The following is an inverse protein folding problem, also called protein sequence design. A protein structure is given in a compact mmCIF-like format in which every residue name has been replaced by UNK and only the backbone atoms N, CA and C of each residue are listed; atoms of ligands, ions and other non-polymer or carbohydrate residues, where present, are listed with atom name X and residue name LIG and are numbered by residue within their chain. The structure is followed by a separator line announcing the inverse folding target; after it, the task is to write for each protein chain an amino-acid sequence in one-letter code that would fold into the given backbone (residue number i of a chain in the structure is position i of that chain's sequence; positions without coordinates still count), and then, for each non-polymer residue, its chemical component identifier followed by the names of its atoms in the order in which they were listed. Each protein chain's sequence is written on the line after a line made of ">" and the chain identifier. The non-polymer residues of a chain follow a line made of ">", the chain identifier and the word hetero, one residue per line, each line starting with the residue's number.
data_IF_420564614173
#
_entry.id   IF_420564614173
#
_cell.length_a   1.000
_cell.length_b   1.000
_cell.length_c   1.000
_cell.angle_alpha   90.00
_cell.angle_beta   90.00
_cell.angle_gamma   90.00
#
_symmetry.space_group_name_H-M   'P 1'
#
loop_
_entity.id
_entity.type
_entity.pdbx_description
1 polymer ?
#
# COMPACT_ATOMS: atom_id res chain seq x y z
N UNK A 1 -17.64 -22.45 38.04
CA UNK A 1 -17.05 -22.11 36.87
C UNK A 1 -18.54 -20.79 36.26
N UNK A 2 -17.95 -19.86 36.03
CA UNK A 2 -19.67 -19.07 35.64
C UNK A 2 -19.45 -18.91 34.01
N UNK A 3 -20.67 -19.00 33.43
CA UNK A 3 -21.07 -18.52 31.97
C UNK A 3 -20.53 -17.44 31.56
N UNK A 4 -20.20 -16.19 32.53
CA UNK A 4 -19.53 -15.06 32.20
C UNK A 4 -18.51 -15.30 32.10
N UNK A 5 -17.51 -16.12 32.82
CA UNK A 5 -16.39 -16.02 32.21
C UNK A 5 -16.08 -17.13 30.95
N UNK A 6 -16.51 -17.75 31.18
CA UNK A 6 -16.32 -18.72 29.44
C UNK A 6 -16.32 -17.80 28.19
N UNK A 7 -17.83 -16.99 28.62
CA UNK A 7 -17.37 -15.82 27.81
C UNK A 7 -16.66 -14.95 27.36
N UNK A 8 -15.78 -14.07 28.07
CA UNK A 8 -14.78 -13.09 28.21
C UNK A 8 -13.61 -14.31 27.79
N UNK A 9 -13.67 -15.52 28.60
CA UNK A 9 -12.40 -16.39 27.44
C UNK A 9 -12.35 -16.62 26.21
N UNK A 10 -13.69 -16.94 25.67
CA UNK A 10 -13.96 -16.98 23.83
C UNK A 10 -13.57 -15.49 23.57
N UNK A 11 -14.35 -14.59 23.74
CA UNK A 11 -13.81 -13.34 23.39
C UNK A 11 -11.98 -12.62 23.49
N UNK A 12 -11.99 -13.43 24.12
CA UNK A 12 -10.27 -13.31 24.40
C UNK A 12 -9.40 -14.16 23.28
N UNK A 13 -9.93 -15.38 22.68
CA UNK A 13 -9.47 -16.42 21.96
C UNK A 13 -9.81 -15.96 20.64
N UNK A 14 -11.27 -15.46 20.13
CA UNK A 14 -11.78 -14.94 18.93
C UNK A 14 -10.41 -13.80 18.65
N UNK A 15 -10.24 -13.00 20.12
CA UNK A 15 -9.13 -12.18 19.35
C UNK A 15 -7.67 -12.51 19.15
N UNK A 16 -7.00 -13.07 19.88
CA UNK A 16 -5.91 -13.77 19.91
C UNK A 16 -5.64 -14.65 18.37
N UNK A 17 -6.55 -15.56 17.81
CA UNK A 17 -6.66 -15.91 16.75
C UNK A 17 -6.75 -15.59 15.43
N UNK A 18 -7.85 -14.98 15.69
CA UNK A 18 -8.01 -12.94 14.57
C UNK A 18 -6.67 -12.64 14.16
N UNK A 19 -5.85 -12.08 15.61
CA UNK A 19 -4.39 -11.59 15.22
C UNK A 19 -3.19 -12.82 15.11
N UNK A 20 -3.03 -13.48 15.21
CA UNK A 20 -2.06 -15.08 14.56
C UNK A 20 -2.40 -14.79 13.20
N UNK A 21 -4.05 -15.12 12.75
CA UNK A 21 -4.35 -15.33 11.31
C UNK A 21 -3.66 -14.15 10.59
N UNK A 22 -4.23 -12.75 11.19
CA UNK A 22 -3.52 -11.30 10.74
C UNK A 22 -1.95 -10.92 10.04
N UNK A 23 -1.30 -11.39 11.40
CA UNK A 23 0.25 -11.32 11.40
C UNK A 23 0.75 -12.53 10.41
N UNK A 24 0.02 -13.57 10.42
CA UNK A 24 0.57 -14.76 9.56
C UNK A 24 0.26 -14.57 7.88
N UNK A 25 -0.75 -13.70 7.86
CA UNK A 25 -1.07 -13.16 6.55
C UNK A 25 -0.48 -12.03 5.70
N UNK A 26 -0.02 -11.05 7.02
CA UNK A 26 1.36 -10.08 6.53
C UNK A 26 2.42 -10.68 6.96
N UNK A 27 2.92 -11.61 7.27
CA UNK A 27 4.29 -12.65 6.63
C UNK A 27 4.35 -13.30 5.71
N UNK A 28 2.97 -13.48 4.67
CA UNK A 28 3.11 -14.59 3.56
C UNK A 28 2.91 -13.46 2.40
N UNK A 29 2.13 -11.95 2.72
CA UNK A 29 2.48 -10.44 1.72
C UNK A 29 3.66 -10.10 2.03
N UNK A 30 4.40 -10.01 2.89
CA UNK A 30 5.66 -9.35 2.95
C UNK A 30 6.86 -10.30 2.09
N UNK A 31 6.44 -11.81 1.82
CA UNK A 31 7.39 -12.55 1.15
C UNK A 31 7.16 -12.46 -0.26
N UNK A 32 6.08 -12.32 -0.81
CA UNK A 32 5.60 -11.38 -2.01
C UNK A 32 6.16 -10.43 -2.14
N UNK A 33 6.02 -9.56 -1.43
CA UNK A 33 6.83 -8.18 -1.60
C UNK A 33 8.47 -8.70 -1.79
N UNK A 34 8.84 -9.08 -1.17
CA UNK A 34 10.56 -9.29 -0.67
C UNK A 34 11.06 -9.93 -2.19
N UNK A 35 9.99 -10.80 -2.76
CA UNK A 35 10.68 -11.72 -3.55
C UNK A 35 10.48 -10.58 -5.26
N UNK A 36 9.25 -9.95 -5.26
CA UNK A 36 9.21 -8.86 -6.28
C UNK A 36 10.44 -7.92 -5.99
N UNK A 37 10.44 -7.20 -5.18
CA UNK A 37 12.24 -6.82 -4.86
C UNK A 37 13.30 -7.70 -5.42
N UNK A 38 13.35 -8.46 -5.15
CA UNK A 38 14.78 -9.04 -5.41
C UNK A 38 14.61 -9.60 -7.30
N UNK A 39 13.68 -9.57 -7.61
CA UNK A 39 13.35 -10.13 -9.03
C UNK A 39 13.21 -8.76 -9.86
N UNK A 40 13.19 -7.47 -9.27
CA UNK A 40 13.14 -5.97 -10.13
C UNK A 40 14.91 -5.76 -10.37
N UNK A 41 14.98 -5.23 -11.38
CA UNK A 41 16.43 -4.42 -11.83
C UNK A 41 16.93 -3.38 -10.93
N UNK A 42 16.71 -3.03 -10.02
CA UNK A 42 16.82 -1.81 -9.10
C UNK A 42 17.98 -1.86 -8.19
N UNK A 43 19.36 -1.43 -8.36
CA UNK A 43 20.18 -1.49 -7.50
C UNK A 43 21.04 0.12 -7.00
N UNK A 44 21.10 -0.35 -5.28
CA UNK A 44 20.70 -1.40 -4.86
C UNK A 44 19.74 -1.92 -4.43
N UNK A 45 19.56 -3.61 -4.88
CA UNK A 45 18.23 -4.07 -4.10
C UNK A 45 18.08 -4.13 -3.04
N UNK A 46 16.64 -3.31 -2.81
CA UNK A 46 16.05 -2.90 -1.95
C UNK A 46 16.01 -3.94 -0.96
N UNK A 47 16.21 -3.91 0.51
CA UNK A 47 15.80 -4.59 1.74
C UNK A 47 14.54 -4.48 2.35
N UNK A 48 13.36 -5.38 2.32
CA UNK A 48 11.80 -5.18 2.91
C UNK A 48 12.51 -5.48 4.72
N UNK A 49 12.02 -4.48 5.53
CA UNK A 49 11.48 -4.46 5.89
C UNK A 49 10.31 -5.59 7.02
N UNK A 50 10.52 -6.50 7.46
CA UNK A 50 9.34 -7.41 7.93
C UNK A 50 8.43 -7.01 9.00
N UNK A 51 7.60 -6.94 9.24
CA UNK A 51 7.03 -6.52 10.01
C UNK A 51 5.92 -4.95 10.45
N UNK A 52 6.40 -4.69 8.95
CA UNK A 52 6.63 -3.15 8.86
C UNK A 52 4.98 -2.98 8.57
N UNK A 53 4.26 -4.02 7.98
CA UNK A 53 2.97 -3.82 7.42
C UNK A 53 1.53 -4.02 8.73
N UNK A 54 2.26 -5.11 9.34
CA UNK A 54 1.36 -4.95 10.76
C UNK A 54 1.24 -4.32 11.61
N UNK A 55 2.63 -3.28 11.83
CA UNK A 55 2.80 -2.31 13.12
C UNK A 55 2.30 -1.11 12.39
N UNK A 56 2.11 -1.02 11.08
CA UNK A 56 1.55 0.11 10.79
C UNK A 56 0.29 0.25 10.68
N UNK A 57 -0.32 -1.12 10.14
CA UNK A 57 -1.92 -1.18 10.16
C UNK A 57 -2.22 -1.13 11.85
N UNK A 58 -1.55 -1.71 12.72
CA UNK A 58 -2.11 -1.26 14.54
C UNK A 58 -1.92 0.21 14.81
N UNK A 59 -1.07 0.44 14.15
CA UNK A 59 -0.73 2.13 14.68
C UNK A 59 -2.03 3.24 14.46
N UNK A 60 -2.12 3.24 13.23
CA UNK A 60 -3.34 3.78 12.27
C UNK A 60 -4.65 3.21 12.74
N UNK A 61 -5.08 1.77 13.03
CA UNK A 61 -5.97 1.50 14.20
C UNK A 61 -6.35 2.08 15.49
N UNK A 62 -4.98 2.56 15.89
CA UNK A 62 -4.67 3.76 17.40
C UNK A 62 -4.70 5.17 16.93
N UNK A 63 -4.55 5.39 15.96
CA UNK A 63 -5.07 6.82 15.43
C UNK A 63 -6.19 7.45 15.84
N UNK A 64 -6.67 8.58 15.58
CA UNK A 64 -7.92 8.62 15.71
C UNK A 64 -8.37 9.53 14.55
N UNK A 65 -7.89 10.28 13.52
CA UNK A 65 -7.78 10.97 12.56
C UNK A 65 -6.56 9.71 11.46
N UNK A 66 -7.05 9.47 10.40
CA UNK A 66 -6.04 8.94 9.23
C UNK A 66 -5.95 9.97 8.25
N UNK A 67 -4.97 10.45 7.84
CA UNK A 67 -4.84 11.20 6.59
C UNK A 67 -4.46 10.24 5.18
N UNK A 68 -4.23 10.91 4.07
CA UNK A 68 -3.56 10.24 3.39
C UNK A 68 -2.35 9.80 3.20
N UNK A 69 -1.45 10.94 3.47
CA UNK A 69 0.04 10.96 4.33
C UNK A 69 0.31 9.97 4.73
N UNK A 70 -0.58 9.52 6.05
CA UNK A 70 -0.62 8.28 7.10
C UNK A 70 0.01 7.30 6.16
N UNK A 71 -0.64 7.11 5.44
CA UNK A 71 -0.46 5.71 4.43
C UNK A 71 0.34 5.39 3.56
N UNK A 72 0.46 6.92 2.56
CA UNK A 72 0.72 6.78 1.36
C UNK A 72 2.64 6.42 1.88
N UNK A 73 3.20 6.58 3.24
CA UNK A 73 4.67 6.47 3.48
C UNK A 73 4.49 4.75 4.08
N UNK A 74 3.56 3.99 4.07
CA UNK A 74 3.96 2.80 4.60
C UNK A 74 4.89 1.63 3.92
N UNK A 75 4.54 1.79 2.06
CA UNK A 75 5.31 1.49 1.31
C UNK A 75 7.11 2.08 1.30
N UNK A 76 6.86 3.45 1.64
CA UNK A 76 8.27 3.41 1.77
C UNK A 76 9.00 3.01 3.60
N UNK A 77 8.45 3.07 4.20
CA UNK A 77 8.74 2.39 5.65
C UNK A 77 9.57 0.84 5.18
N UNK A 78 8.75 0.33 4.37
CA UNK A 78 8.84 -0.97 4.28
C UNK A 78 10.01 -1.18 3.30
N UNK A 79 10.53 -0.21 2.75
CA UNK A 79 11.90 -0.38 1.84
C UNK A 79 11.44 -0.47 0.61
N UNK A 80 9.86 -0.16 0.10
CA UNK A 80 9.72 -0.05 -1.46
C UNK A 80 10.20 1.41 -1.98
N UNK A 81 11.17 1.29 -3.09
CA UNK A 81 11.83 2.33 -4.25
C UNK A 81 10.59 2.85 -4.35
N UNK A 82 10.66 4.34 -4.66
CA UNK A 82 9.33 5.58 -4.73
C UNK A 82 9.26 4.91 -6.10
N UNK A 83 10.14 4.53 -7.58
CA UNK A 83 10.23 4.05 -8.44
C UNK A 83 9.39 3.03 -9.02
N UNK A 84 8.51 2.04 -7.76
CA UNK A 84 8.56 0.44 -8.08
C UNK A 84 6.94 0.68 -7.59
N UNK A 85 6.02 1.50 -8.57
CA UNK A 85 4.49 2.02 -8.33
C UNK A 85 4.04 0.91 -8.57
N UNK A 86 3.95 0.03 -8.81
CA UNK A 86 3.59 -1.49 -9.00
C UNK A 86 3.20 -2.02 -7.24
N UNK A 87 4.51 -2.25 -6.87
CA UNK A 87 4.76 -2.81 -5.63
C UNK A 87 4.42 -1.80 -4.67
N UNK A 88 4.20 -0.92 -4.50
CA UNK A 88 3.53 0.93 -4.00
C UNK A 88 2.23 0.11 -3.77
N UNK A 89 1.53 0.14 -5.10
CA UNK A 89 0.31 -0.36 -5.10
C UNK A 89 -0.53 -1.23 -4.35
N UNK A 90 0.25 -2.70 -4.69
CA UNK A 90 0.51 -4.01 -4.47
C UNK A 90 -0.04 -3.94 -2.73
N UNK A 91 1.57 -3.18 -2.44
CA UNK A 91 1.00 -2.93 -0.26
C UNK A 91 0.70 -2.66 -0.20
N UNK A 92 -0.45 -1.03 -0.57
CA UNK A 92 -1.09 -0.70 0.22
C UNK A 92 -2.55 -1.46 -0.22
N UNK A 93 -2.75 -1.91 -1.20
CA UNK A 93 -3.91 -3.19 -1.47
C UNK A 93 -4.23 -3.90 -0.29
N UNK A 94 -2.96 -3.85 -0.08
CA UNK A 94 -2.65 -4.79 1.33
C UNK A 94 -3.42 -4.78 2.47
N UNK A 95 -2.99 -3.37 3.14
CA UNK A 95 -3.26 -2.65 3.86
C UNK A 95 -5.09 -2.38 3.80
N UNK A 96 -5.29 -1.83 2.56
CA UNK A 96 -6.92 -1.84 2.62
C UNK A 96 -7.59 -3.27 2.68
N UNK A 97 -7.42 -4.10 2.27
CA UNK A 97 -7.48 -5.72 2.09
C UNK A 97 -7.53 -5.79 4.17
N UNK A 98 -6.57 -5.62 4.58
CA UNK A 98 -6.59 -5.57 6.11
C UNK A 98 -7.53 -4.79 6.52
N UNK A 99 -7.67 -4.04 6.89
CA UNK A 99 -8.81 -3.05 7.61
C UNK A 99 -10.49 -3.19 7.16
N UNK A 100 -10.74 -3.76 6.03
CA UNK A 100 -11.76 -4.53 5.21
C UNK A 100 -12.21 -6.05 6.23
N UNK A 101 -11.05 -6.35 6.42
CA UNK A 101 -11.17 -7.62 7.00
C UNK A 101 -11.54 -7.74 9.04
N UNK A 102 -10.99 -6.58 9.61
CA UNK A 102 -10.89 -6.01 10.72
C UNK A 102 -12.53 -5.76 11.27
N UNK A 103 -12.80 -6.55 12.70
CA UNK A 103 -14.13 -6.12 12.79
C UNK A 103 -14.29 -4.89 13.63
N UNK A 104 -15.86 -4.42 12.72
CA UNK A 104 -16.00 -2.78 13.70
C UNK A 104 -15.70 -2.60 14.98
N UNK A 105 -15.90 -3.61 15.70
CA UNK A 105 -15.57 -3.66 17.15
C UNK A 105 -14.34 -3.30 17.76
N UNK A 106 -13.45 -3.37 16.97
CA UNK A 106 -11.95 -2.82 16.97
C UNK A 106 -11.73 -1.41 16.37
N UNK A 107 -12.62 -0.55 15.47
CA UNK A 107 -12.37 1.03 15.22
C UNK A 107 -12.86 1.53 16.33
N UNK A 108 -12.51 2.79 16.60
CA UNK A 108 -12.59 3.48 18.22
C UNK A 108 -14.27 4.25 17.94
N UNK A 109 -14.70 4.57 16.71
CA UNK A 109 -15.91 4.94 16.58
C UNK A 109 -16.09 4.58 15.01
N UNK A 110 -17.99 4.61 14.98
CA UNK A 110 -17.94 4.16 13.11
C UNK A 110 -17.33 5.01 11.76
N UNK A 111 -17.30 5.94 12.16
CA UNK A 111 -16.96 6.93 11.22
C UNK A 111 -14.90 7.08 11.33
N UNK A 112 -14.42 6.64 12.21
CA UNK A 112 -13.32 6.57 12.61
C UNK A 112 -12.96 4.74 10.97
N UNK A 113 -13.36 4.06 11.01
CA UNK A 113 -13.52 3.13 10.31
C UNK A 113 -13.23 3.33 8.37
N UNK A 114 -14.58 4.51 8.01
CA UNK A 114 -14.71 4.78 6.87
C UNK A 114 -13.93 5.57 7.30
N UNK A 115 -12.74 6.99 8.05
CA UNK A 115 -12.27 7.54 7.82
C UNK A 115 -10.70 7.12 6.97
N UNK A 116 -10.46 5.85 7.98
CA UNK A 116 -9.38 4.97 7.92
C UNK A 116 -9.28 4.60 6.59
N UNK A 117 -10.83 3.74 5.43
CA UNK A 117 -10.76 3.01 4.77
C UNK A 117 -10.61 4.32 3.56
N UNK A 118 -11.33 5.70 3.44
CA UNK A 118 -11.55 6.55 2.49
C UNK A 118 -9.75 7.18 2.78
N UNK A 119 -8.76 6.93 3.57
CA UNK A 119 -7.63 7.84 3.35
C UNK A 119 -6.66 6.57 2.49
N UNK A 120 -6.82 5.54 2.85
CA UNK A 120 -6.46 4.32 2.21
C UNK A 120 -6.25 3.97 0.71
N UNK A 121 -8.07 4.11 0.19
CA UNK A 121 -8.26 4.63 -1.26
C UNK A 121 -8.04 5.69 -1.98
N UNK A 122 -7.90 6.61 -1.07
CA UNK A 122 -7.07 8.32 -1.76
C UNK A 122 -5.74 7.96 -1.79
N UNK A 123 -5.41 7.24 -1.04
CA UNK A 123 -3.53 7.34 -1.67
C UNK A 123 -3.63 6.19 -2.38
N UNK A 124 -4.04 5.25 -2.67
CA UNK A 124 -4.27 4.06 -3.75
C UNK A 124 -4.37 4.46 -5.21
N UNK A 125 -5.28 5.50 -5.24
CA UNK A 125 -5.94 6.40 -6.30
C UNK A 125 -4.67 7.17 -6.82
N UNK A 126 -4.36 7.77 -6.19
CA UNK A 126 -3.04 8.79 -5.95
C UNK A 126 -1.79 8.10 -6.97
N UNK A 127 -1.41 7.00 -6.46
CA UNK A 127 -0.61 6.06 -7.17
C UNK A 127 -1.04 5.33 -8.43
N UNK A 128 -1.95 5.31 -8.72
CA UNK A 128 -2.16 4.51 -9.31
C UNK A 128 -2.34 5.61 -10.94
N UNK A 129 -2.68 6.99 -10.45
CA UNK A 129 -3.00 7.64 -11.25
C UNK A 129 -1.23 8.71 -11.72
N UNK A 130 -0.33 8.55 -10.87
CA UNK A 130 1.03 8.44 -10.95
C UNK A 130 1.28 7.38 -11.56
N UNK A 131 0.95 6.01 -11.42
CA UNK A 131 1.37 4.76 -12.36
C UNK A 131 1.01 5.38 -13.96
N UNK A 132 -0.56 5.45 -14.23
CA UNK A 132 -0.98 5.81 -15.50
C UNK A 132 -0.15 7.10 -16.59
N UNK A 133 0.02 8.32 -15.34
CA UNK A 133 0.72 9.04 -16.19
C UNK A 133 2.46 8.93 -16.57
N UNK A 134 3.02 7.72 -15.55
CA UNK A 134 4.66 7.05 -16.31
C UNK A 134 4.44 6.43 -17.33
N UNK A 135 3.60 5.88 -17.86
CA UNK A 135 3.30 5.16 -18.88
C UNK A 135 3.04 6.23 -20.21
N UNK A 136 1.91 6.59 -19.62
CA UNK A 136 1.07 8.01 -21.13
C UNK A 136 2.56 9.17 -21.42
N UNK A 137 3.35 9.37 -20.05
CA UNK A 137 4.55 10.17 -20.80
C UNK A 137 5.88 9.85 -21.31
N UNK A 138 5.78 8.42 -21.60
CA UNK A 138 6.50 8.13 -22.85
C UNK A 138 6.16 7.97 -23.91
N UNK A 139 4.85 8.20 -24.64
CA UNK A 139 4.54 8.20 -25.76
C UNK A 139 4.94 9.45 -26.77
N UNK A 140 5.10 10.55 -26.40
CA UNK A 140 5.17 11.93 -26.82
C UNK A 140 6.55 12.38 -26.86
N UNK A 141 7.76 11.90 -27.44
CA UNK A 141 8.88 12.18 -27.28
C UNK A 141 9.55 11.85 -29.07
N UNK A 142 8.43 11.45 -30.04
CA UNK A 142 9.38 10.86 -31.47
C UNK A 142 8.06 11.81 -32.66
N UNK A 143 8.34 13.20 -32.94
CA UNK A 143 7.95 13.41 -33.81
C UNK A 143 8.16 15.19 -34.12
N UNK A 144 9.02 15.90 -34.28
CA UNK A 144 9.25 17.21 -34.91
C UNK A 144 10.42 17.63 -34.83
N UNK A 145 11.78 17.22 -36.08
CA UNK A 145 12.70 18.19 -36.15
C UNK A 145 13.16 17.43 -37.39
N UNK A 146 12.45 17.08 -38.45
CA UNK A 146 13.37 17.30 -39.81
C UNK A 146 12.27 17.60 -40.96
N UNK A 147 12.57 18.37 -41.42
CA UNK A 147 11.81 18.70 -42.72
C UNK A 147 11.58 20.18 -43.15
N UNK A 148 12.30 21.21 -43.21
CA UNK A 148 12.48 22.57 -43.82
C UNK A 148 13.41 22.41 -44.74
N UNK A 149 13.02 21.79 -46.10
CA UNK A 149 14.20 22.12 -47.33
C UNK A 149 14.44 23.34 -47.28
N UNK A 150 15.46 23.99 -47.18
CA UNK A 150 16.41 24.64 -47.94
C UNK A 150 16.42 24.48 -49.15
N UNK A 151 16.10 24.61 -50.16
CA UNK A 151 16.57 24.30 -51.57
C UNK A 151 16.69 25.82 -52.23
N UNK A 152 16.94 26.75 -52.05
CA UNK A 152 16.77 27.92 -52.80
C UNK A 152 17.38 27.61 -54.25
N UNK A 153 17.05 27.29 -55.40
CA UNK A 153 17.45 26.84 -56.45
C UNK A 153 17.33 28.02 -57.30
N UNK A 154 18.01 28.86 -57.62
CA UNK A 154 17.93 30.22 -59.06
C UNK A 154 19.56 30.90 -59.25
N UNK A 155 19.47 30.34 -60.66
CA UNK A 155 20.79 30.94 -61.25
C UNK A 155 20.19 31.01 -63.02
#
# INVERSE_FOLDING_TARGET
>A
MDATHLIHIRKRLEVLFGLNTFIRKFQDEEQVVDKFLKESDALPKPQLKEGVIAQEVLKLLDQRWVSVADTEVIPEKMGVPEDLLAIRIYVLNQVLEAYRKIPDQYFKESDHRENVLEAVQEALDDLIEQEEDEEMGEEFDDEDEDDDDDLDFDF
#
